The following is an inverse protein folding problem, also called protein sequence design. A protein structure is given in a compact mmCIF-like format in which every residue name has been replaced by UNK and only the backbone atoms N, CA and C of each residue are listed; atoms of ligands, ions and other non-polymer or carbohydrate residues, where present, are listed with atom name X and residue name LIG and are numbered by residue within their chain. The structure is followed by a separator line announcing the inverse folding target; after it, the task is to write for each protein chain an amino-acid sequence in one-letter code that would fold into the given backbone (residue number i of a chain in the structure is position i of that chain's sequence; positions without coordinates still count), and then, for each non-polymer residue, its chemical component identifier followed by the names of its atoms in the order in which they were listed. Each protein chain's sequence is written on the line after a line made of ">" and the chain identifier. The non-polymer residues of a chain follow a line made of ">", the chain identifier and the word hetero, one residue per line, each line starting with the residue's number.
data_IF_954508607968
#
_entry.id   IF_954508607968
#
_cell.length_a   1.000
_cell.length_b   1.000
_cell.length_c   1.000
_cell.angle_alpha   90.00
_cell.angle_beta   90.00
_cell.angle_gamma   90.00
#
_symmetry.space_group_name_H-M   'P 1'
#
loop_
_entity.id
_entity.type
_entity.pdbx_description
1 polymer ?
#
# COMPACT_ATOMS: atom_id res chain seq x y z
N UNK A 1 0.30 63.07 -20.18
CA UNK A 1 -0.78 62.39 -20.36
C UNK A 1 -0.37 60.78 -21.90
N UNK A 2 0.01 61.37 -22.89
CA UNK A 2 1.09 60.46 -23.53
C UNK A 2 1.31 59.48 -23.36
N UNK A 3 2.25 59.45 -22.42
CA UNK A 3 2.89 58.42 -21.92
C UNK A 3 2.29 57.18 -21.51
N UNK A 4 1.49 57.36 -20.66
CA UNK A 4 0.39 56.54 -19.85
C UNK A 4 -0.39 55.54 -20.46
N UNK A 5 -0.75 56.40 -21.65
CA UNK A 5 -2.03 56.25 -22.59
C UNK A 5 -0.99 54.83 -23.53
N UNK A 6 0.31 55.18 -24.31
CA UNK A 6 1.34 54.01 -24.92
C UNK A 6 1.78 52.97 -23.86
N UNK A 7 1.66 52.91 -22.75
CA UNK A 7 1.86 51.56 -21.59
C UNK A 7 0.74 51.01 -21.31
N UNK A 8 -0.27 51.85 -21.36
CA UNK A 8 -1.92 51.15 -21.03
C UNK A 8 -2.39 50.25 -22.29
N UNK A 9 -1.84 49.99 -23.81
CA UNK A 9 -2.01 49.93 -24.95
C UNK A 9 -0.61 48.52 -25.19
N UNK A 10 0.29 48.79 -25.35
CA UNK A 10 1.23 47.90 -24.80
C UNK A 10 0.89 46.81 -23.71
N UNK A 11 0.56 46.82 -22.64
CA UNK A 11 0.36 45.66 -21.19
C UNK A 11 -0.92 45.25 -21.73
N UNK A 12 -2.00 45.82 -22.87
CA UNK A 12 -3.30 44.99 -22.67
C UNK A 12 -2.95 44.42 -23.89
N UNK A 13 -1.99 44.89 -25.05
CA UNK A 13 -1.51 44.14 -26.47
C UNK A 13 -0.48 42.40 -25.73
N UNK A 14 0.30 42.87 -24.53
CA UNK A 14 1.27 41.33 -24.34
C UNK A 14 -0.21 40.69 -23.38
N UNK A 15 -0.72 41.05 -22.49
CA UNK A 15 -2.25 39.91 -22.36
C UNK A 15 -2.96 39.48 -23.17
N UNK A 16 -2.96 40.36 -24.08
CA UNK A 16 -4.49 39.39 -25.49
C UNK A 16 -2.99 38.28 -25.94
N UNK A 17 -1.67 38.83 -26.41
CA UNK A 17 -0.44 37.93 -26.89
C UNK A 17 -0.17 36.69 -25.99
N UNK A 18 -0.66 37.16 -24.84
CA UNK A 18 -0.47 35.86 -23.52
C UNK A 18 -1.16 35.23 -23.64
N UNK A 19 -2.57 35.51 -23.33
CA UNK A 19 -3.65 34.99 -23.44
C UNK A 19 -3.93 33.91 -24.53
N UNK A 20 -3.74 34.09 -25.98
CA UNK A 20 -3.70 33.54 -27.01
C UNK A 20 -2.84 32.77 -26.91
N UNK A 21 -1.68 32.50 -26.75
CA UNK A 21 -0.58 32.15 -26.54
C UNK A 21 -1.26 30.50 -25.26
N UNK A 22 -1.73 30.86 -24.10
CA UNK A 22 -2.29 29.84 -23.34
C UNK A 22 -3.09 29.00 -23.81
N UNK A 23 -4.30 29.93 -24.72
CA UNK A 23 -5.42 29.12 -25.25
C UNK A 23 -4.72 28.59 -26.65
N UNK A 24 -3.76 28.64 -27.45
CA UNK A 24 -3.49 27.59 -28.30
C UNK A 24 -2.18 26.56 -27.87
N UNK A 25 -1.95 26.77 -27.03
CA UNK A 25 -1.21 25.76 -25.87
C UNK A 25 -2.40 25.08 -25.22
N UNK A 26 -3.04 24.88 -24.32
CA UNK A 26 -4.45 24.40 -24.06
C UNK A 26 -5.12 23.49 -25.24
N UNK A 27 -5.72 24.54 -26.21
CA UNK A 27 -6.16 23.59 -27.60
C UNK A 27 -5.22 22.28 -27.96
N UNK A 28 -3.74 22.82 -28.23
CA UNK A 28 -2.79 21.46 -28.58
C UNK A 28 -3.24 20.50 -27.41
N UNK A 29 -3.12 20.87 -26.13
CA UNK A 29 -2.81 19.92 -25.30
C UNK A 29 -4.23 19.10 -25.37
N UNK A 30 -5.54 20.07 -25.57
CA UNK A 30 -6.93 19.03 -25.55
C UNK A 30 -7.36 17.99 -26.94
N UNK A 31 -6.50 18.62 -27.81
CA UNK A 31 -6.27 18.15 -29.17
C UNK A 31 -5.75 16.70 -28.71
N UNK A 32 -4.49 17.36 -28.28
CA UNK A 32 -3.67 15.74 -28.05
C UNK A 32 -3.73 14.96 -27.26
N UNK A 33 -4.65 15.40 -25.98
CA UNK A 33 -5.06 14.46 -25.24
C UNK A 33 -6.74 13.23 -26.02
N UNK A 34 -6.80 13.82 -26.57
CA UNK A 34 -8.31 13.50 -27.22
C UNK A 34 -7.75 12.48 -28.75
N UNK A 35 -6.29 12.31 -29.35
CA UNK A 35 -5.79 11.60 -29.77
C UNK A 35 -5.16 10.53 -29.18
N UNK A 36 -5.63 9.30 -30.57
CA UNK A 36 -5.60 7.79 -29.81
C UNK A 36 -4.14 7.49 -30.47
N UNK A 37 -3.79 8.18 -31.81
CA UNK A 37 -1.93 8.21 -32.02
C UNK A 37 -1.22 8.94 -30.58
N UNK A 38 -1.41 9.83 -30.30
CA UNK A 38 -0.55 10.40 -28.94
C UNK A 38 -0.98 9.84 -28.18
N UNK A 39 -2.01 9.43 -27.42
CA UNK A 39 -2.26 8.24 -26.24
C UNK A 39 -1.32 7.07 -26.71
N UNK A 40 -1.39 6.20 -27.70
CA UNK A 40 -0.45 5.31 -27.82
C UNK A 40 1.01 5.77 -27.89
N UNK A 41 1.16 6.44 -28.54
CA UNK A 41 2.82 7.37 -28.50
C UNK A 41 3.19 7.88 -26.83
N UNK A 42 2.53 8.33 -25.76
CA UNK A 42 2.76 8.72 -25.03
C UNK A 42 3.01 7.47 -24.45
N UNK A 43 2.45 6.25 -24.51
CA UNK A 43 2.61 5.19 -23.59
C UNK A 43 4.13 4.75 -24.42
N UNK A 44 3.67 4.47 -25.23
CA UNK A 44 5.24 4.06 -26.07
C UNK A 44 6.12 4.83 -25.23
N UNK A 45 6.41 6.09 -25.00
CA UNK A 45 7.94 6.56 -25.10
C UNK A 45 7.72 6.79 -23.00
N UNK A 46 6.75 6.42 -22.66
CA UNK A 46 6.65 5.57 -21.04
C UNK A 46 7.52 4.43 -21.12
N UNK A 47 7.01 3.47 -21.93
CA UNK A 47 7.87 1.98 -22.09
C UNK A 47 9.35 2.45 -22.52
N UNK A 48 9.60 2.97 -23.54
CA UNK A 48 10.91 3.41 -23.84
C UNK A 48 11.89 3.87 -22.34
N UNK A 49 11.34 4.68 -21.87
CA UNK A 49 11.99 5.67 -20.95
C UNK A 49 12.51 4.13 -19.59
N UNK A 50 11.20 3.10 -19.30
CA UNK A 50 11.74 1.90 -18.89
C UNK A 50 12.83 1.17 -19.55
N UNK A 51 12.73 0.93 -20.88
CA UNK A 51 13.89 -0.41 -21.49
C UNK A 51 14.96 0.76 -21.09
N UNK A 52 15.27 2.10 -21.34
CA UNK A 52 16.32 2.98 -21.24
C UNK A 52 16.84 2.84 -19.45
N UNK A 53 16.13 2.05 -18.56
CA UNK A 53 16.59 1.55 -17.15
C UNK A 53 16.95 0.28 -17.21
N UNK A 54 17.00 -0.70 -18.26
CA UNK A 54 17.06 -1.83 -18.55
C UNK A 54 16.33 -2.70 -17.65
N UNK A 55 15.03 -2.31 -18.23
CA UNK A 55 13.51 -3.07 -18.55
C UNK A 55 12.99 -3.94 -19.78
N UNK A 56 12.63 -5.49 -19.87
CA UNK A 56 11.91 -5.53 -20.94
C UNK A 56 10.53 -4.87 -20.87
N UNK A 57 9.76 -4.03 -21.59
CA UNK A 57 8.78 -3.76 -21.48
C UNK A 57 7.72 -4.25 -22.88
N UNK A 58 7.09 -4.73 -22.92
CA UNK A 58 5.41 -5.27 -23.61
C UNK A 58 4.38 -4.77 -23.11
N UNK A 59 3.38 -3.74 -24.86
CA UNK A 59 2.19 -3.76 -24.71
C UNK A 59 1.49 -3.96 -25.91
N UNK A 60 0.31 -4.65 -25.40
CA UNK A 60 -0.49 -5.44 -25.92
C UNK A 60 -2.11 -4.68 -26.23
N UNK A 61 -1.97 -4.42 -27.40
CA UNK A 61 -3.33 -3.68 -28.15
C UNK A 61 -3.63 -2.89 -27.27
N UNK A 62 -2.95 -2.11 -27.32
CA UNK A 62 -3.35 -0.66 -26.75
C UNK A 62 -4.30 0.01 -27.39
N UNK A 63 -5.42 0.43 -27.15
CA UNK A 63 -6.52 1.54 -28.07
C UNK A 63 -7.20 2.29 -26.69
N UNK A 64 -7.73 3.65 -27.94
CA UNK A 64 -8.56 4.87 -26.93
C UNK A 64 -7.81 5.82 -26.57
N UNK A 65 -7.74 6.81 -25.89
CA UNK A 65 -7.94 8.28 -25.93
C UNK A 65 -7.84 8.05 -24.30
N UNK A 66 -6.64 9.50 -23.64
CA UNK A 66 -6.44 9.74 -22.28
C UNK A 66 -7.69 10.38 -21.44
N UNK A 67 -8.65 10.94 -22.99
CA UNK A 67 -9.69 11.88 -21.84
C UNK A 67 -11.01 10.96 -22.27
N UNK A 68 -11.25 10.12 -22.93
CA UNK A 68 -11.94 8.89 -22.45
C UNK A 68 -11.62 7.53 -21.87
N UNK A 69 -10.64 6.43 -22.25
CA UNK A 69 -9.86 5.74 -21.74
C UNK A 69 -9.14 5.03 -22.99
N UNK A 70 -7.70 5.21 -21.71
CA UNK A 70 -6.83 4.20 -22.34
C UNK A 70 -6.94 3.19 -22.13
N UNK A 71 -7.45 2.13 -23.05
CA UNK A 71 -7.26 0.45 -22.55
C UNK A 71 -6.30 -0.16 -23.14
N UNK A 72 -5.40 -1.31 -22.40
CA UNK A 72 -4.15 -1.89 -22.64
C UNK A 72 -4.47 -3.60 -22.24
N UNK A 73 -4.63 -4.18 -22.67
CA UNK A 73 -4.94 -5.76 -22.86
C UNK A 73 -4.24 -6.44 -22.01
N UNK A 74 -2.51 -6.13 -22.46
CA UNK A 74 -1.57 -6.82 -21.34
C UNK A 74 -0.14 -5.76 -20.99
N UNK A 75 0.04 -5.37 -19.86
CA UNK A 75 1.24 -4.95 -20.00
C UNK A 75 2.14 -6.05 -18.91
N UNK A 76 3.10 -5.82 -19.66
CA UNK A 76 4.82 -6.90 -19.30
C UNK A 76 5.64 -6.21 -19.08
N UNK A 77 6.32 -6.10 -17.34
CA UNK A 77 7.51 -5.62 -17.51
C UNK A 77 8.54 -6.10 -16.67
N UNK A 78 9.25 -6.59 -17.07
CA UNK A 78 10.27 -7.20 -16.67
C UNK A 78 11.57 -6.38 -16.59
N UNK A 79 12.52 -7.24 -15.06
CA UNK A 79 14.00 -7.00 -15.16
C UNK A 79 14.59 -8.39 -15.32
N UNK A 80 15.36 -8.92 -15.82
CA UNK A 80 15.57 -10.61 -15.91
C UNK A 80 17.08 -10.11 -14.58
N UNK A 81 17.77 -9.51 -14.94
CA UNK A 81 19.18 -9.50 -13.69
C UNK A 81 18.24 -9.40 -12.11
N UNK A 82 17.35 -9.14 -12.00
CA UNK A 82 16.10 -8.97 -10.37
C UNK A 82 15.75 -10.31 -10.36
N UNK A 83 14.97 -10.90 -11.43
CA UNK A 83 13.92 -11.83 -11.23
C UNK A 83 12.86 -11.28 -11.11
N UNK A 84 12.47 -9.87 -11.25
CA UNK A 84 11.21 -8.76 -10.96
C UNK A 84 11.02 -9.10 -12.64
N UNK A 85 9.07 -9.43 -12.53
CA UNK A 85 8.24 -9.04 -13.25
C UNK A 85 6.93 -8.31 -12.91
N UNK A 86 6.27 -7.31 -13.16
CA UNK A 86 4.82 -6.77 -13.53
C UNK A 86 4.32 -7.20 -14.58
N UNK A 87 3.10 -7.91 -14.63
CA UNK A 87 2.07 -8.18 -15.32
C UNK A 87 0.65 -7.61 -14.92
N UNK A 88 0.41 -6.44 -15.71
CA UNK A 88 -1.09 -5.95 -15.39
C UNK A 88 -2.38 -6.40 -17.35
N UNK A 89 -3.18 -7.18 -16.75
CA UNK A 89 -3.97 -7.66 -17.48
C UNK A 89 -5.43 -6.43 -17.35
N UNK A 90 -5.67 -6.32 -18.36
CA UNK A 90 -6.96 -5.46 -18.43
C UNK A 90 -6.90 -4.55 -18.15
N UNK A 91 -6.11 -3.66 -17.90
CA UNK A 91 -5.83 -2.11 -17.55
C UNK A 91 -6.38 -0.57 -18.70
N UNK A 92 -7.19 -0.09 -17.87
CA UNK A 92 -8.07 0.94 -18.20
C UNK A 92 -6.92 2.32 -17.71
N UNK A 93 -6.56 2.97 -17.64
CA UNK A 93 -6.49 4.71 -17.51
C UNK A 93 -6.65 5.54 -18.08
N UNK A 94 -7.34 6.41 -17.02
CA UNK A 94 -7.80 7.72 -17.80
C UNK A 94 -7.96 8.84 -16.91
N UNK A 95 -7.26 10.24 -18.10
CA UNK A 95 -7.35 11.28 -17.25
C UNK A 95 -8.32 12.51 -17.22
N UNK A 96 -9.10 12.99 -16.22
CA UNK A 96 -10.42 13.98 -16.37
C UNK A 96 -9.32 15.14 -15.76
N UNK A 97 -9.78 16.18 -16.84
CA UNK A 97 -9.34 17.68 -17.10
C UNK A 97 -10.13 18.46 -16.35
N UNK A 98 -11.75 18.56 -16.15
CA UNK A 98 -12.74 19.29 -16.04
C UNK A 98 -12.21 19.70 -14.47
N UNK A 99 -11.48 19.47 -13.90
CA UNK A 99 -11.03 20.00 -12.20
C UNK A 99 -9.84 20.80 -12.42
N UNK A 100 -9.23 20.68 -13.67
CA UNK A 100 -7.84 21.40 -14.05
C UNK A 100 -8.32 23.33 -14.17
N UNK A 101 -8.99 23.75 -14.17
CA UNK A 101 -9.54 25.17 -14.16
C UNK A 101 -10.35 25.63 -12.64
N UNK A 102 -11.20 24.60 -12.38
CA UNK A 102 -11.57 25.13 -10.87
C UNK A 102 -10.70 25.10 -10.01
N UNK A 103 -10.16 23.72 -9.73
CA UNK A 103 -9.18 23.62 -8.46
C UNK A 103 -7.88 23.06 -8.91
N UNK A 104 -7.08 23.44 -9.92
CA UNK A 104 -5.61 23.09 -10.61
C UNK A 104 -5.27 21.81 -10.16
N UNK A 105 -5.97 20.49 -10.47
CA UNK A 105 -6.17 19.11 -10.32
C UNK A 105 -6.20 18.44 -11.69
N UNK A 106 -5.95 17.53 -11.84
CA UNK A 106 -6.19 16.40 -12.98
C UNK A 106 -6.18 15.40 -12.28
N UNK A 107 -7.61 15.18 -12.63
CA UNK A 107 -8.00 13.53 -12.09
C UNK A 107 -7.61 12.22 -12.69
N UNK A 108 -7.07 11.25 -11.94
CA UNK A 108 -6.25 10.04 -12.41
C UNK A 108 -7.36 8.95 -11.86
N UNK A 109 -7.83 8.00 -13.09
CA UNK A 109 -8.62 6.74 -12.63
C UNK A 109 -7.90 5.27 -13.34
N UNK A 110 -7.75 4.53 -13.00
CA UNK A 110 -7.18 2.96 -13.08
C UNK A 110 -8.25 1.92 -12.83
N UNK A 111 -9.08 1.48 -13.19
CA UNK A 111 -9.27 0.08 -13.65
C UNK A 111 -8.09 -1.05 -14.04
N UNK A 112 -8.54 -2.26 -13.14
CA UNK A 112 -7.43 -3.28 -13.39
C UNK A 112 -7.63 -4.50 -13.40
N UNK A 113 -7.87 -5.84 -14.04
CA UNK A 113 -8.68 -6.90 -13.67
C UNK A 113 -7.57 -8.25 -12.81
N UNK A 114 -6.06 -7.68 -13.04
CA UNK A 114 -5.18 -8.86 -12.86
C UNK A 114 -3.99 -7.89 -12.84
N UNK A 115 -3.51 -7.72 -11.38
CA UNK A 115 -2.21 -7.51 -11.56
C UNK A 115 -1.15 -7.90 -10.92
N UNK A 116 -0.20 -8.98 -11.30
CA UNK A 116 1.01 -9.59 -10.73
C UNK A 116 2.16 -9.14 -10.72
N UNK A 117 2.42 -9.01 -9.43
CA UNK A 117 3.71 -8.66 -9.00
C UNK A 117 5.17 -9.97 -8.38
N UNK A 118 5.92 -10.34 -9.20
CA UNK A 118 6.76 -11.10 -8.86
C UNK A 118 8.44 -10.73 -9.15
N UNK A 119 8.79 -11.50 -7.77
CA UNK A 119 9.89 -11.36 -8.17
C UNK A 119 10.50 -10.70 -6.52
N UNK A 120 9.77 -9.95 -5.62
CA UNK A 120 10.08 -9.13 -4.71
C UNK A 120 11.34 -10.04 -3.57
N UNK A 121 12.09 -9.71 -3.31
CA UNK A 121 13.27 -9.75 -2.17
C UNK A 121 12.58 -9.30 -1.26
N UNK A 122 11.69 -10.44 0.19
CA UNK A 122 10.91 -9.57 1.67
C UNK A 122 12.51 -8.77 2.09
N UNK A 123 13.60 -9.06 1.38
CA UNK A 123 14.74 -7.79 2.58
C UNK A 123 15.66 -7.20 1.16
N UNK A 124 15.34 -6.44 0.44
CA UNK A 124 16.33 -5.34 -0.11
C UNK A 124 16.45 -3.64 0.17
N UNK A 125 17.19 -3.87 1.48
CA UNK A 125 17.73 -2.29 1.39
C UNK A 125 17.66 -1.34 0.15
N UNK A 126 17.80 -2.00 -0.69
CA UNK A 126 17.74 -1.23 -2.34
C UNK A 126 16.36 -0.66 -2.21
N UNK A 127 15.19 -1.44 -2.23
CA UNK A 127 13.96 -1.03 -2.36
C UNK A 127 13.80 0.67 -1.31
N UNK A 128 14.21 0.30 0.07
CA UNK A 128 14.48 1.54 0.34
C UNK A 128 15.33 2.69 -0.17
N UNK A 129 16.49 2.20 -0.40
CA UNK A 129 17.22 3.08 -1.50
C UNK A 129 16.70 3.57 -2.39
N UNK A 130 15.53 3.08 -3.13
CA UNK A 130 15.06 3.34 -4.37
C UNK A 130 15.25 4.92 -3.91
N UNK A 131 16.23 6.18 -5.18
CA UNK A 131 15.84 7.70 -4.77
C UNK A 131 14.42 7.87 -5.21
N UNK A 132 13.69 8.74 -4.76
CA UNK A 132 12.43 9.00 -5.06
C UNK A 132 12.42 9.62 -6.29
N UNK A 133 11.47 8.93 -7.36
CA UNK A 133 12.40 8.88 -8.72
C UNK A 133 11.32 10.48 -8.84
N UNK A 134 12.69 11.02 -9.46
CA UNK A 134 12.50 12.44 -10.09
C UNK A 134 12.34 12.81 -11.28
N UNK A 135 12.35 11.74 -12.33
CA UNK A 135 12.37 11.71 -13.42
C UNK A 135 10.75 10.94 -14.50
N UNK A 136 9.75 11.48 -13.67
CA UNK A 136 8.52 11.98 -14.63
C UNK A 136 9.04 13.48 -15.57
N UNK A 137 10.77 13.65 -15.83
CA UNK A 137 11.16 15.26 -16.75
C UNK A 137 10.50 15.49 -17.86
N UNK A 138 9.86 14.36 -18.41
CA UNK A 138 8.87 14.45 -19.89
C UNK A 138 7.25 14.75 -19.52
N UNK A 139 7.22 14.93 -17.80
CA UNK A 139 5.49 15.48 -17.20
C UNK A 139 6.41 16.09 -16.49
N UNK A 140 7.20 17.18 -16.14
CA UNK A 140 7.68 17.55 -14.89
C UNK A 140 6.74 19.26 -15.32
N UNK A 141 7.09 19.70 -16.00
CA UNK A 141 5.95 20.80 -16.15
C UNK A 141 4.27 20.31 -16.55
N UNK A 142 3.41 19.47 -15.82
CA UNK A 142 2.42 19.83 -15.89
C UNK A 142 2.58 20.74 -14.42
N UNK A 143 1.90 22.06 -14.28
CA UNK A 143 1.71 22.86 -12.94
C UNK A 143 0.59 22.48 -11.96
N UNK A 144 0.40 21.44 -12.48
CA UNK A 144 -0.98 20.66 -11.50
C UNK A 144 -0.66 19.53 -10.95
N UNK A 145 -1.76 19.38 -9.72
CA UNK A 145 -1.48 17.95 -9.17
C UNK A 145 -2.33 17.12 -9.60
N UNK A 146 -1.80 15.49 -9.69
CA UNK A 146 -2.21 14.82 -10.09
C UNK A 146 -2.73 14.12 -8.83
N UNK A 147 -4.57 13.87 -9.17
CA UNK A 147 -5.48 12.93 -7.71
C UNK A 147 -5.72 12.14 -8.22
N UNK A 148 -5.66 11.23 -7.81
CA UNK A 148 -6.53 9.65 -7.49
C UNK A 148 -7.82 9.43 -7.74
N UNK A 149 -8.85 9.93 -8.58
CA UNK A 149 -10.69 9.72 -8.60
C UNK A 149 -10.69 8.78 -8.28
N UNK A 150 -10.27 7.40 -9.15
CA UNK A 150 -10.81 6.47 -8.49
C UNK A 150 -9.33 5.19 -8.69
N UNK A 151 -9.84 4.31 -8.08
CA UNK A 151 -9.31 3.16 -8.19
C UNK A 151 -9.85 1.76 -7.94
N UNK A 152 -9.80 0.91 -8.87
CA UNK A 152 -10.47 -0.47 -8.80
C UNK A 152 -9.16 -1.43 -9.80
N UNK A 153 -8.56 -2.41 -8.67
CA UNK A 153 -8.02 -3.41 -9.11
C UNK A 153 -8.67 -4.87 -8.85
N UNK A 154 -9.40 -5.29 -9.50
CA UNK A 154 -9.72 -6.56 -8.82
C UNK A 154 -9.05 -7.59 -7.92
N UNK A 155 -8.03 -8.02 -8.63
CA UNK A 155 -7.32 -8.92 -8.09
C UNK A 155 -6.07 -8.27 -8.08
N UNK A 156 -4.66 -8.15 -6.79
CA UNK A 156 -4.04 -8.05 -7.14
C UNK A 156 -2.71 -9.34 -6.43
N UNK A 157 -1.73 -9.51 -7.20
CA UNK A 157 -1.07 -10.53 -6.59
C UNK A 157 0.66 -10.40 -6.45
N UNK A 158 0.99 -10.42 -5.08
CA UNK A 158 2.55 -10.25 -4.85
C UNK A 158 3.17 -11.50 -4.28
N UNK A 159 4.34 -12.32 -5.78
CA UNK A 159 4.79 -13.17 -5.20
C UNK A 159 6.29 -13.29 -4.70
N UNK A 160 7.10 -13.80 -3.59
CA UNK A 160 8.35 -13.53 -3.32
C UNK A 160 9.44 -14.70 -3.83
N UNK A 161 10.87 -14.05 -3.94
CA UNK A 161 11.77 -15.21 -4.52
C UNK A 161 12.20 -15.95 -3.50
N UNK A 162 11.95 -17.00 -3.01
CA UNK A 162 12.26 -17.55 -2.20
C UNK A 162 11.86 -19.45 -1.95
N UNK A 163 11.87 -20.60 -2.26
CA UNK A 163 11.97 -21.70 -2.21
C UNK A 163 10.66 -21.30 -0.17
N UNK A 164 9.24 -21.87 -0.80
CA UNK A 164 8.32 -22.01 -0.25
C UNK A 164 7.99 -20.42 0.07
N UNK A 165 7.45 -19.59 -1.05
CA UNK A 165 7.12 -18.11 -0.91
C UNK A 165 6.02 -18.42 -0.69
N UNK A 166 5.80 -17.19 0.52
CA UNK A 166 4.16 -16.71 0.54
C UNK A 166 3.90 -15.76 -0.24
N UNK A 167 2.55 -15.87 -0.47
CA UNK A 167 1.89 -15.04 -1.57
C UNK A 167 0.71 -14.10 -0.80
N UNK A 168 0.74 -12.70 -0.96
CA UNK A 168 0.21 -12.16 -0.67
C UNK A 168 -1.04 -11.35 -2.05
N UNK A 169 -2.16 -11.80 -2.02
CA UNK A 169 -3.32 -11.14 -2.34
C UNK A 169 -4.40 -10.80 -2.20
N UNK A 170 -4.36 -9.13 -3.04
CA UNK A 170 -5.18 -7.73 -2.67
C UNK A 170 -6.47 -8.79 -3.55
N UNK A 171 -7.82 -8.77 -2.99
CA UNK A 171 -9.33 -9.07 -3.56
C UNK A 171 -10.46 -8.29 -3.07
N UNK A 172 -10.99 -7.44 -3.41
CA UNK A 172 -10.40 -6.19 -4.47
C UNK A 172 -9.83 -4.89 -3.85
N UNK A 173 -8.85 -4.42 -4.50
CA UNK A 173 -8.37 -3.16 -3.17
C UNK A 173 -9.28 -2.04 -4.43
N UNK A 174 -9.74 -1.00 -3.84
CA UNK A 174 -10.53 -0.02 -4.53
C UNK A 174 -10.70 1.31 -3.53
N UNK A 175 -10.47 2.26 -4.23
CA UNK A 175 -10.66 3.67 -3.83
C UNK A 175 -11.68 3.73 -4.70
N UNK A 176 -12.89 4.59 -3.97
CA UNK A 176 -14.67 4.56 -4.37
C UNK A 176 -14.80 6.29 -3.82
N UNK A 177 -15.18 7.05 -5.24
CA UNK A 177 -15.20 8.27 -5.13
C UNK A 177 -16.11 8.61 -3.58
N UNK A 178 -16.60 9.66 -2.80
CA UNK A 178 -17.59 10.22 -2.54
C UNK A 178 -18.12 11.11 -2.38
N UNK A 179 -19.15 11.71 -1.65
CA UNK A 179 -19.94 13.25 -1.63
C UNK A 179 -19.02 14.15 -1.37
N UNK A 180 -18.00 13.84 -0.14
CA UNK A 180 -17.15 14.63 0.64
C UNK A 180 -15.56 14.72 -0.57
N UNK A 181 -15.63 15.69 -1.00
CA UNK A 181 -14.40 16.17 -2.06
C UNK A 181 -13.25 16.14 -1.68
N UNK A 182 -13.16 15.81 -0.64
CA UNK A 182 -11.39 16.00 0.17
C UNK A 182 -11.24 14.33 0.79
N UNK A 183 -12.51 13.26 0.63
CA UNK A 183 -12.29 11.97 0.78
C UNK A 183 -12.88 11.41 0.12
N UNK A 184 -11.65 9.88 -0.13
CA UNK A 184 -12.27 8.79 -1.11
C UNK A 184 -12.26 7.85 -0.12
N UNK A 185 -13.33 6.85 -0.08
CA UNK A 185 -13.41 5.47 0.20
C UNK A 185 -12.23 4.72 0.17
N UNK A 186 -11.82 4.02 0.93
CA UNK A 186 -10.56 3.22 0.29
C UNK A 186 -11.03 1.81 1.33
N UNK A 187 -11.14 0.65 0.26
CA UNK A 187 -11.85 -0.71 0.58
C UNK A 187 -10.67 -1.44 0.27
N UNK A 188 -9.87 -2.73 1.12
CA UNK A 188 -9.06 -3.49 0.41
C UNK A 188 -9.36 -4.57 1.19
N UNK A 189 -9.37 -5.72 0.82
CA UNK A 189 -9.24 -6.99 1.21
C UNK A 189 -8.16 -7.94 0.85
N UNK A 190 -7.41 -8.72 1.33
CA UNK A 190 -6.10 -9.25 1.51
C UNK A 190 -6.44 -10.53 2.23
N UNK A 191 -5.75 -11.08 1.30
CA UNK A 191 -5.17 -12.79 1.76
C UNK A 191 -4.05 -13.04 1.45
N UNK A 192 -3.43 -13.18 2.58
CA UNK A 192 -2.31 -14.02 2.88
C UNK A 192 -2.25 -15.79 3.20
N UNK A 193 -1.08 -16.12 2.04
CA UNK A 193 -1.42 -17.63 1.78
C UNK A 193 0.28 -17.92 1.63
N UNK A 194 0.81 -19.74 1.99
CA UNK A 194 1.58 -20.11 2.80
C UNK A 194 1.45 -21.19 2.05
N UNK A 195 2.56 -21.98 1.13
CA UNK A 195 2.61 -23.45 0.83
C UNK A 195 1.17 -23.74 0.25
N UNK A 196 0.52 -23.09 -0.59
CA UNK A 196 -1.15 -23.29 -0.48
C UNK A 196 -2.28 -23.16 0.34
N UNK A 197 -1.99 -23.34 1.98
CA UNK A 197 -2.85 -23.11 2.94
C UNK A 197 -2.76 -21.32 2.86
N UNK A 198 -4.01 -20.87 3.67
CA UNK A 198 -4.39 -19.60 3.85
C UNK A 198 -3.79 -19.65 4.86
N UNK A 199 -3.11 -18.57 5.47
CA UNK A 199 -2.44 -18.02 6.24
C UNK A 199 -3.42 -16.77 7.32
N UNK A 200 -4.25 -15.96 6.25
CA UNK A 200 -4.63 -14.97 7.25
C UNK A 200 -5.52 -14.09 5.93
N UNK A 201 -6.84 -14.01 6.55
CA UNK A 201 -7.52 -12.42 5.92
C UNK A 201 -7.55 -11.52 6.57
N UNK A 202 -7.39 -10.35 5.49
CA UNK A 202 -7.42 -8.82 6.31
C UNK A 202 -8.44 -8.03 5.54
N UNK A 203 -9.37 -7.52 6.23
CA UNK A 203 -10.14 -6.17 5.38
C UNK A 203 -9.88 -4.80 6.26
N UNK A 204 -9.61 -4.20 5.64
CA UNK A 204 -9.29 -2.51 5.35
C UNK A 204 -10.56 -1.86 5.07
N UNK A 205 -11.10 -0.77 5.53
CA UNK A 205 -12.47 0.22 5.24
C UNK A 205 -11.64 1.31 6.08
N UNK A 206 -12.21 2.47 5.33
CA UNK A 206 -11.24 3.85 5.74
C UNK A 206 -11.80 5.17 4.40
N UNK A 207 -11.25 5.94 5.21
CA UNK A 207 -11.02 7.30 3.50
C UNK A 207 -9.50 7.81 3.70
N UNK A 208 -9.37 7.83 2.69
CA UNK A 208 -7.94 8.76 1.85
C UNK A 208 -8.27 9.96 1.23
N UNK A 209 -6.79 10.92 2.35
CA UNK A 209 -7.49 12.62 1.77
C UNK A 209 -5.93 12.35 1.44
N UNK A 210 -5.96 12.98 0.14
CA UNK A 210 -5.11 12.91 -0.49
C UNK A 210 -4.44 14.41 -0.48
N UNK A 211 -5.20 15.88 0.18
CA UNK A 211 -4.41 16.58 -0.10
C UNK A 211 -3.65 16.62 1.33
N UNK A 212 -4.24 16.27 2.41
CA UNK A 212 -3.96 15.81 4.04
C UNK A 212 -2.47 14.77 3.66
N UNK A 213 -2.14 14.09 2.81
CA UNK A 213 -1.39 12.86 2.55
C UNK A 213 -1.61 11.85 3.72
N UNK A 214 -2.99 11.70 4.33
CA UNK A 214 -3.04 10.91 5.09
C UNK A 214 -4.66 9.73 4.79
N UNK A 215 -4.53 8.48 5.65
CA UNK A 215 -5.49 7.42 5.33
C UNK A 215 -5.71 7.21 7.00
N UNK A 216 -7.06 7.12 7.04
CA UNK A 216 -7.24 6.30 8.16
C UNK A 216 -8.46 5.74 8.26
N UNK A 217 -8.55 4.11 8.77
CA UNK A 217 -9.60 3.60 8.66
C UNK A 217 -9.50 2.04 9.56
N UNK A 218 -9.79 1.18 9.76
CA UNK A 218 -10.00 -0.08 10.40
C UNK A 218 -9.62 -1.28 9.79
N UNK A 219 -8.99 -2.12 10.32
CA UNK A 219 -8.47 -3.58 10.04
C UNK A 219 -8.97 -4.37 10.71
N UNK A 220 -9.90 -5.28 10.27
CA UNK A 220 -10.19 -6.29 10.68
C UNK A 220 -9.47 -7.59 9.98
N UNK A 221 -9.04 -8.60 11.00
CA UNK A 221 -8.26 -9.58 10.10
C UNK A 221 -8.30 -11.04 11.17
N UNK A 222 -7.95 -11.75 10.38
CA UNK A 222 -8.01 -13.19 10.70
C UNK A 222 -6.85 -13.98 10.43
N UNK A 223 -5.69 -14.22 11.71
CA UNK A 223 -4.55 -14.75 11.24
C UNK A 223 -4.43 -16.17 11.86
N UNK A 224 -4.31 -17.17 11.38
CA UNK A 224 -4.23 -18.37 11.62
C UNK A 224 -5.68 -18.51 12.71
N UNK A 225 -6.89 -18.46 11.74
CA UNK A 225 -8.29 -18.38 12.63
C UNK A 225 -8.72 -17.18 13.93
N UNK A 226 -7.58 -16.45 14.05
CA UNK A 226 -8.07 -15.91 15.20
C UNK A 226 -8.28 -14.24 14.75
N UNK A 227 -9.33 -13.52 15.19
CA UNK A 227 -9.52 -12.17 15.12
C UNK A 227 -9.12 -11.12 15.84
N UNK A 228 -8.23 -10.09 14.85
CA UNK A 228 -7.64 -9.04 15.43
C UNK A 228 -8.53 -8.07 14.81
N UNK A 229 -8.98 -6.70 15.73
CA UNK A 229 -9.14 -5.42 14.91
C UNK A 229 -8.47 -4.24 15.59
N UNK A 230 -7.86 -3.73 14.37
CA UNK A 230 -6.94 -2.62 14.86
C UNK A 230 -7.43 -1.19 13.92
N UNK A 231 -7.47 0.09 14.48
CA UNK A 231 -7.41 1.28 14.28
C UNK A 231 -5.85 1.35 13.17
N UNK A 232 -6.35 2.05 12.12
CA UNK A 232 -4.52 2.43 11.46
C UNK A 232 -5.21 3.78 10.92
N UNK A 233 -4.05 4.52 10.80
CA UNK A 233 -3.52 5.64 10.39
C UNK A 233 -2.38 5.93 9.76
N UNK A 234 -2.49 6.09 8.62
CA UNK A 234 -1.33 6.44 8.03
C UNK A 234 -1.14 7.68 7.10
N UNK A 235 -0.06 8.59 7.34
CA UNK A 235 -0.06 9.78 7.79
C UNK A 235 1.64 10.11 6.64
N UNK A 236 1.65 11.06 5.85
CA UNK A 236 2.89 11.88 5.43
C UNK A 236 3.36 12.88 5.53
N UNK A 237 3.69 13.57 6.54
CA UNK A 237 4.03 15.01 6.85
C UNK A 237 5.15 16.01 6.01
N UNK A 238 5.08 17.13 5.40
CA UNK A 238 6.24 16.97 4.08
C UNK A 238 7.32 17.44 4.80
N UNK A 239 8.28 16.78 3.89
CA UNK A 239 9.97 16.69 4.67
C UNK A 239 9.81 15.22 5.68
N UNK A 240 9.33 14.41 6.02
CA UNK A 240 9.09 13.57 6.99
C UNK A 240 8.70 11.94 6.30
N UNK A 241 8.91 10.95 6.58
CA UNK A 241 9.05 9.76 6.18
C UNK A 241 7.49 9.42 6.56
N UNK A 242 7.26 8.07 5.94
CA UNK A 242 5.47 7.87 5.98
C UNK A 242 5.50 7.01 7.85
N UNK A 243 4.58 7.82 8.36
CA UNK A 243 4.20 7.36 9.64
C UNK A 243 2.82 6.56 9.60
N UNK A 244 2.84 5.14 10.00
CA UNK A 244 2.02 4.17 10.33
C UNK A 244 1.60 4.15 11.66
N UNK A 245 0.52 4.32 11.93
CA UNK A 245 0.16 4.31 13.03
C UNK A 245 -1.31 3.81 13.36
N UNK A 246 -1.65 3.00 15.03
CA UNK A 246 -2.90 2.47 15.19
C UNK A 246 -3.37 1.77 16.75
N UNK A 247 -4.35 1.77 17.17
CA UNK A 247 -5.00 1.22 18.07
C UNK A 247 -5.45 -0.12 17.81
N UNK A 248 -4.96 -0.95 18.77
CA UNK A 248 -5.37 -2.89 18.80
C UNK A 248 -6.07 -2.89 19.63
N UNK A 249 -7.67 -2.90 19.02
CA UNK A 249 -8.68 -3.28 19.61
C UNK A 249 -7.95 -5.17 20.71
N UNK A 250 -8.50 -5.08 21.97
CA UNK A 250 -8.25 -6.40 22.54
C UNK A 250 -8.65 -7.61 22.06
N UNK A 251 -7.53 -8.10 21.55
CA UNK A 251 -7.30 -9.26 20.73
C UNK A 251 -7.37 -10.56 21.82
N UNK A 252 -7.81 -11.77 21.90
CA UNK A 252 -7.62 -12.63 22.74
C UNK A 252 -7.32 -13.70 21.61
N UNK A 253 -6.07 -14.39 21.85
CA UNK A 253 -4.96 -15.68 21.21
C UNK A 253 -5.05 -16.78 21.72
N UNK A 254 -5.41 -17.92 21.26
CA UNK A 254 -5.65 -18.64 21.57
C UNK A 254 -4.04 -19.30 20.62
N UNK A 255 -2.87 -19.49 22.01
CA UNK A 255 -1.78 -20.25 21.28
C UNK A 255 -1.15 -21.31 21.08
N UNK A 256 -2.18 -22.74 21.15
CA UNK A 256 -2.45 -24.19 20.47
C UNK A 256 -1.98 -23.96 19.07
N UNK A 257 -3.43 -23.86 18.20
CA UNK A 257 -3.08 -23.71 16.96
C UNK A 257 -1.92 -23.02 16.39
N UNK A 258 -1.70 -21.97 17.07
CA UNK A 258 -0.29 -20.72 16.49
C UNK A 258 0.88 -22.18 16.98
N UNK A 259 0.69 -22.78 18.05
CA UNK A 259 2.21 -22.79 18.41
C UNK A 259 2.31 -24.11 17.48
N UNK A 260 0.96 -25.42 17.10
CA UNK A 260 1.02 -26.39 16.47
C UNK A 260 1.45 -25.87 15.34
N UNK A 261 1.14 -24.69 14.07
CA UNK A 261 1.12 -24.56 13.24
C UNK A 261 3.00 -24.17 13.10
N UNK A 262 3.33 -23.45 14.15
CA UNK A 262 4.96 -23.18 14.31
C UNK A 262 6.03 -23.93 14.81
N UNK A 263 5.37 -25.23 15.29
CA UNK A 263 6.16 -26.10 15.99
C UNK A 263 7.40 -26.63 15.18
N UNK A 264 7.17 -26.77 13.62
CA UNK A 264 7.90 -27.62 13.02
C UNK A 264 9.24 -26.52 12.84
N UNK A 265 9.45 -25.27 12.93
CA UNK A 265 10.47 -24.46 13.16
C UNK A 265 11.94 -24.35 14.64
N UNK A 266 11.02 -25.47 15.68
CA UNK A 266 11.44 -25.20 16.78
C UNK A 266 11.66 -26.37 17.00
N UNK A 267 10.96 -27.59 17.14
CA UNK A 267 10.70 -29.39 17.39
C UNK A 267 11.77 -30.02 17.23
N UNK A 268 12.80 -29.46 16.75
CA UNK A 268 14.11 -30.52 17.09
C UNK A 268 14.88 -29.87 17.70
N UNK A 269 14.87 -28.60 18.37
CA UNK A 269 15.52 -27.98 18.64
C UNK A 269 15.21 -27.91 20.65
N UNK A 270 13.89 -27.75 20.74
CA UNK A 270 12.84 -27.59 21.78
C UNK A 270 11.63 -28.42 21.71
N UNK A 271 11.48 -29.24 21.96
CA UNK A 271 10.23 -30.12 21.88
C UNK A 271 9.02 -29.63 22.54
N UNK A 272 8.50 -28.66 22.43
CA UNK A 272 7.53 -27.94 23.51
C UNK A 272 6.58 -27.29 22.54
N UNK A 273 5.18 -27.38 23.12
CA UNK A 273 3.85 -26.82 22.78
C UNK A 273 3.46 -26.23 23.89
N UNK A 274 2.86 -25.03 23.47
CA UNK A 274 2.33 -23.79 23.60
C UNK A 274 0.68 -24.01 23.67
N UNK A 275 -0.25 -24.36 24.95
CA UNK A 275 -1.65 -23.99 25.06
C UNK A 275 -2.41 -23.31 26.12
N UNK A 276 -3.08 -22.38 25.82
CA UNK A 276 -3.65 -21.52 26.41
C UNK A 276 -3.68 -20.14 25.55
N UNK A 277 -4.12 -19.04 26.92
CA UNK A 277 -4.36 -17.48 26.11
C UNK A 277 -3.77 -16.37 26.36
N UNK A 278 -3.29 -15.51 25.17
CA UNK A 278 -2.83 -14.43 25.07
C UNK A 278 -3.75 -13.62 25.02
N UNK A 279 -3.74 -12.45 25.70
CA UNK A 279 -4.58 -10.69 25.57
C UNK A 279 -3.67 -10.07 24.82
N UNK A 280 -3.38 -8.85 24.21
CA UNK A 280 -3.07 -8.10 23.30
C UNK A 280 -3.88 -6.81 23.12
N UNK A 281 -3.51 -5.57 23.61
CA UNK A 281 -4.40 -4.40 22.94
C UNK A 281 -3.25 -3.09 23.15
N UNK A 282 -3.85 -1.89 23.10
CA UNK A 282 -2.59 -1.12 22.45
C UNK A 282 -2.36 -0.28 21.39
N UNK A 283 -1.96 1.01 21.61
CA UNK A 283 -1.29 2.00 20.58
C UNK A 283 -0.55 0.82 19.97
N UNK A 284 0.17 1.67 18.53
CA UNK A 284 1.24 1.39 17.91
C UNK A 284 1.58 2.19 16.65
N UNK A 285 2.99 2.13 16.71
CA UNK A 285 3.41 3.04 15.83
C UNK A 285 4.57 2.74 14.94
N UNK A 286 4.84 2.56 13.78
CA UNK A 286 5.73 2.57 12.72
C UNK A 286 6.26 3.43 11.99
N UNK A 287 7.57 3.96 12.24
CA UNK A 287 8.48 4.84 11.33
C UNK A 287 9.46 4.57 11.36
N UNK A 288 10.00 4.58 9.71
CA UNK A 288 11.34 3.96 8.78
C UNK A 288 12.49 4.97 9.86
N UNK A 289 12.19 5.79 11.14
CA UNK A 289 13.59 6.80 10.98
C UNK A 289 13.52 6.00 12.99
N UNK A 290 12.70 5.38 13.79
CA UNK A 290 12.50 5.13 14.92
C UNK A 290 12.21 3.16 15.15
N UNK A 291 11.99 3.10 14.08
CA UNK A 291 11.31 1.45 14.11
C UNK A 291 10.03 1.05 14.80
N UNK A 292 9.90 0.05 15.20
CA UNK A 292 8.81 0.05 15.72
C UNK A 292 8.41 0.66 17.06
N UNK A 293 7.41 1.62 17.61
CA UNK A 293 7.01 1.98 18.93
C UNK A 293 5.65 1.20 19.24
N UNK A 294 5.73 0.63 20.62
CA UNK A 294 3.83 0.12 21.11
C UNK A 294 4.29 0.46 22.46
N UNK A 295 2.90 0.45 22.73
CA UNK A 295 2.42 0.81 23.94
C UNK A 295 1.32 -0.55 23.64
N UNK A 296 1.80 -1.47 24.76
CA UNK A 296 0.86 -2.28 24.01
C UNK A 296 0.70 -3.59 25.35
N UNK A 297 -0.36 -3.94 25.97
CA UNK A 297 -0.31 -4.66 27.10
C UNK A 297 -1.40 -5.89 27.08
N UNK A 298 -1.60 -7.24 27.76
CA UNK A 298 -2.31 -7.86 27.99
C UNK A 298 -2.36 -8.83 29.28
N UNK A 299 -2.56 -10.22 28.99
CA UNK A 299 -2.24 -11.27 30.09
C UNK A 299 -2.49 -12.63 29.00
N UNK A 300 -1.28 -13.32 29.97
CA UNK A 300 -0.67 -14.69 29.75
C UNK A 300 -2.45 -15.40 30.29
N UNK A 301 -3.33 -16.23 30.16
CA UNK A 301 -3.91 -16.71 30.73
C UNK A 301 -3.68 -18.38 30.44
N UNK A 302 -3.37 -18.97 31.66
CA UNK A 302 -3.17 -20.83 31.88
C UNK A 302 -2.22 -20.69 30.77
N UNK A 303 -1.41 -20.21 29.74
CA UNK A 303 -0.30 -20.59 29.14
C UNK A 303 0.53 -21.76 29.31
N UNK A 304 0.13 -22.91 29.07
CA UNK A 304 1.54 -24.13 29.26
C UNK A 304 2.34 -24.28 28.42
N UNK A 305 3.43 -24.69 29.28
CA UNK A 305 4.34 -25.26 28.14
C UNK A 305 4.40 -26.65 28.27
N UNK A 306 4.08 -27.57 26.89
CA UNK A 306 3.53 -28.95 27.28
C UNK A 306 4.99 -29.08 26.37
N UNK A 307 5.62 -30.76 27.08
CA UNK A 307 6.79 -31.42 26.06
C UNK A 307 5.62 -32.27 25.29
N UNK A 308 6.12 -32.41 24.09
CA UNK A 308 5.49 -33.20 23.34
C UNK A 308 6.18 -34.45 22.90
N UNK A 309 5.27 -34.96 23.11
CA UNK A 309 4.96 -36.78 23.23
C UNK A 309 4.96 -37.49 24.60
N UNK A 310 4.69 -36.56 25.63
CA UNK A 310 4.98 -36.80 26.81
C UNK A 310 3.42 -36.26 27.76
N UNK A 311 3.25 -35.20 27.00
CA UNK A 311 1.65 -34.53 27.78
C UNK A 311 1.99 -34.22 28.87
N UNK A 312 3.36 -33.80 29.46
CA UNK A 312 3.44 -33.62 30.70
C UNK A 312 3.57 -31.65 31.02
N UNK A 313 2.65 -31.05 31.34
CA UNK A 313 2.64 -29.31 32.09
C UNK A 313 4.05 -29.25 32.57
N UNK A 314 4.65 -28.97 32.00
CA UNK A 314 5.95 -28.13 32.88
C UNK A 314 5.83 -26.78 33.57
N UNK A 315 5.23 -25.85 32.72
CA UNK A 315 5.37 -24.82 33.07
C UNK A 315 3.72 -24.31 32.67
N UNK A 316 3.20 -23.22 33.71
CA UNK A 316 1.80 -22.90 33.80
C UNK A 316 2.29 -21.23 33.95
N UNK A 317 2.13 -20.45 32.97
CA UNK A 317 2.32 -18.96 33.01
C UNK A 317 0.99 -17.94 33.20
N UNK A 318 0.38 -17.01 34.49
CA UNK A 318 -0.06 -16.71 34.58
C UNK A 318 0.31 -15.23 34.55
N UNK A 319 0.28 -14.55 34.13
CA UNK A 319 0.90 -13.02 33.83
C UNK A 319 0.14 -11.74 33.47
N UNK A 320 0.53 -10.78 33.61
CA UNK A 320 -0.42 -9.57 33.12
C UNK A 320 1.46 -9.07 32.45
N UNK A 321 1.31 -8.45 31.09
CA UNK A 321 2.54 -8.43 30.04
C UNK A 321 2.23 -6.72 29.65
N UNK A 322 3.18 -6.12 29.78
CA UNK A 322 3.08 -4.39 29.10
C UNK A 322 4.72 -4.44 28.43
N UNK A 323 4.17 -3.89 27.18
CA UNK A 323 5.26 -3.40 26.41
C UNK A 323 5.75 -2.17 25.82
N UNK A 324 6.31 -1.45 26.50
CA UNK A 324 6.70 -0.24 26.20
C UNK A 324 8.35 0.10 25.28
N UNK A 325 8.15 1.14 23.85
CA UNK A 325 9.03 1.31 23.35
C UNK A 325 10.52 -0.29 22.72
N UNK A 326 10.45 -1.01 22.99
CA UNK A 326 11.56 -2.51 23.26
C UNK A 326 11.81 -2.82 24.68
N UNK A 327 10.72 -2.36 25.71
CA UNK A 327 11.02 -3.18 27.13
C UNK A 327 10.00 -3.75 27.52
N UNK A 328 9.80 -5.51 27.92
CA UNK A 328 8.62 -5.74 27.82
C UNK A 328 8.61 -6.10 29.72
N UNK A 329 7.75 -5.27 30.65
CA UNK A 329 7.57 -5.86 31.89
C UNK A 329 6.84 -6.93 32.02
N UNK A 330 6.37 -7.98 32.76
CA UNK A 330 5.80 -8.88 33.34
C UNK A 330 5.86 -9.05 34.63
N UNK A 331 4.24 -9.49 35.28
CA UNK A 331 3.90 -9.20 36.43
C UNK A 331 3.43 -11.02 36.88
N UNK A 332 3.96 -11.58 37.49
CA UNK A 332 3.01 -12.54 37.87
C UNK A 332 1.46 -12.64 38.37
N UNK A 333 1.16 -13.26 38.24
CA UNK A 333 -0.31 -13.35 38.58
C UNK A 333 -0.65 -15.02 39.42
N UNK A 334 0.48 -15.29 39.40
CA UNK A 334 0.20 -17.12 39.86
C UNK A 334 0.48 -17.81 38.72
N UNK A 335 1.49 -18.03 38.51
CA UNK A 335 2.47 -18.88 36.89
C UNK A 335 2.64 -20.18 38.24
N UNK A 336 2.82 -21.45 37.74
CA UNK A 336 2.96 -22.72 38.26
C UNK A 336 4.58 -23.43 37.37
N UNK A 337 5.42 -23.71 38.42
CA UNK A 337 6.09 -24.86 37.80
C UNK A 337 5.67 -26.19 38.53
N UNK A 338 5.58 -27.60 37.60
CA UNK A 338 5.21 -28.80 38.04
C UNK A 338 4.05 -28.65 38.32
N UNK A 339 2.77 -27.73 38.77
CA UNK A 339 1.80 -27.62 39.35
C UNK A 339 2.03 -26.86 40.72
N UNK A 340 3.39 -26.72 41.38
CA UNK A 340 3.98 -25.70 42.55
C UNK A 340 3.89 -24.36 42.10
N UNK A 341 3.06 -23.49 43.19
CA UNK A 341 3.29 -22.34 42.87
C UNK A 341 4.22 -21.61 42.85
#
# INVERSE_FOLDING_TARGET
>A
MQNKSKKIGLTIRVLIVVSLFFSIIIALAAIAVSSENFSEYALRRVALGLVNKGFEVDLSDVKGRFKDKITVKTIEIKKRSDKFAVLLDNVAFGLNFERLYTKGVISFDIDAENVLISGLSISDERILNIPTYNEMACFAYFPTEIEISSLNIKKLRNIFIKPNSTELIFEPLKIIPTDNVLEKKLVANLKASWKAGELGLATFSGTLNQKAKKINGTVDAAIAGQKIKSEVNVSRKKGKNIEVSGYLSEAMFDTAPVSRWLAGLWQDTFPFSFDGKLSCSGSWLYNTNVGFLGNLSGKCEKLHVVAMGLFIQLLELNNTWHYLNGTVSISDTGSKLLNFP
#
